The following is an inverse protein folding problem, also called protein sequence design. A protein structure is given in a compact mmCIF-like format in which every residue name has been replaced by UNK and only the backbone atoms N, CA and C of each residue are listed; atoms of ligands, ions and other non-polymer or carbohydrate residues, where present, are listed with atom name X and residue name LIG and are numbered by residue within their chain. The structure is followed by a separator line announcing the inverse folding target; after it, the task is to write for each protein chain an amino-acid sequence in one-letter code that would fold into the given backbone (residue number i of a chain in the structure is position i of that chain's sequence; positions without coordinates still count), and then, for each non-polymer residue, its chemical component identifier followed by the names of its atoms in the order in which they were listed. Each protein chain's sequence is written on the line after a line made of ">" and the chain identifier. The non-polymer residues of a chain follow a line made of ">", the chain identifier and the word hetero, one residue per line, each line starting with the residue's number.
data_IF_016881356050
#
_entry.id   IF_016881356050
#
_cell.length_a   1.000
_cell.length_b   1.000
_cell.length_c   1.000
_cell.angle_alpha   90.00
_cell.angle_beta   90.00
_cell.angle_gamma   90.00
#
_symmetry.space_group_name_H-M   'P 1'
#
loop_
_entity.id
_entity.type
_entity.pdbx_description
1 polymer ?
#
# COMPACT_ATOMS: atom_id res chain seq x y z
N UNK A 1 11.96 26.39 -8.02
CA UNK A 1 12.50 25.36 -7.71
C UNK A 1 11.10 25.28 -6.66
N UNK A 2 10.15 24.24 -6.83
CA UNK A 2 8.68 24.40 -5.95
C UNK A 2 8.80 23.77 -4.41
N UNK A 3 8.85 24.66 -3.59
CA UNK A 3 9.20 24.21 -1.76
C UNK A 3 7.82 23.22 -1.93
N UNK A 4 7.96 22.18 -1.74
CA UNK A 4 7.08 20.70 -1.09
C UNK A 4 7.56 20.40 0.29
N UNK A 5 6.42 20.29 0.91
CA UNK A 5 6.04 19.87 2.40
C UNK A 5 5.60 18.84 2.28
N UNK A 6 6.12 17.70 2.98
CA UNK A 6 5.64 16.31 3.68
C UNK A 6 5.44 16.06 4.64
N UNK A 7 4.33 15.64 5.21
CA UNK A 7 3.77 15.18 6.26
C UNK A 7 4.10 13.63 6.50
N UNK A 8 4.61 13.65 7.33
CA UNK A 8 5.95 11.84 7.29
C UNK A 8 4.55 11.41 8.49
N UNK A 9 3.60 11.53 8.45
CA UNK A 9 2.52 10.27 9.81
C UNK A 9 2.41 9.25 9.72
N UNK A 10 2.84 8.40 8.46
CA UNK A 10 2.77 7.04 8.61
C UNK A 10 4.08 6.27 8.90
N UNK A 11 4.86 6.96 8.81
CA UNK A 11 6.11 6.52 9.45
C UNK A 11 6.16 6.52 10.70
N UNK A 12 5.23 7.32 11.97
CA UNK A 12 5.24 7.35 12.79
C UNK A 12 4.05 5.63 13.22
N UNK A 13 3.27 5.70 12.52
CA UNK A 13 2.22 4.93 12.64
C UNK A 13 2.58 3.50 12.47
N UNK A 14 3.46 3.36 11.16
CA UNK A 14 3.84 1.98 10.58
C UNK A 14 4.96 1.68 9.46
N UNK A 15 6.00 0.81 9.96
CA UNK A 15 6.87 0.62 8.75
C UNK A 15 6.35 -0.22 7.49
N UNK A 16 5.48 -0.17 6.88
CA UNK A 16 4.95 -0.95 5.94
C UNK A 16 4.37 -0.88 5.27
N UNK A 17 3.05 -1.02 3.88
CA UNK A 17 2.64 -0.63 2.83
C UNK A 17 2.80 1.02 2.32
N UNK A 18 1.98 1.98 3.00
CA UNK A 18 2.82 3.64 2.85
C UNK A 18 3.44 3.87 3.09
N UNK A 19 4.30 3.21 4.39
CA UNK A 19 5.82 3.86 4.29
C UNK A 19 6.68 3.78 3.73
N UNK A 20 6.54 2.13 3.16
CA UNK A 20 7.27 1.49 1.49
C UNK A 20 7.16 2.51 0.35
N UNK A 21 6.21 2.79 0.34
CA UNK A 21 5.76 3.74 -0.70
C UNK A 21 6.30 4.81 -1.14
N UNK A 22 6.42 5.52 0.48
CA UNK A 22 6.91 6.99 0.54
C UNK A 22 8.96 7.12 0.53
N UNK A 23 8.85 6.06 1.46
CA UNK A 23 10.45 5.76 1.65
C UNK A 23 10.84 5.89 0.08
N UNK A 24 10.48 4.91 -0.91
CA UNK A 24 11.34 4.73 -1.84
C UNK A 24 11.08 5.74 -2.97
N UNK A 25 9.45 6.79 -3.30
CA UNK A 25 9.60 7.39 -3.97
C UNK A 25 10.68 9.04 -3.74
N UNK A 26 10.57 9.31 -2.07
CA UNK A 26 10.87 10.37 -1.65
C UNK A 26 12.07 10.30 -1.86
N UNK A 27 13.25 9.72 -2.33
CA UNK A 27 14.15 9.35 -2.68
C UNK A 27 14.52 9.82 -4.10
N UNK A 28 13.87 10.05 -5.68
CA UNK A 28 13.69 10.10 -6.93
C UNK A 28 12.58 11.60 -6.67
N UNK A 29 11.97 11.81 -5.55
CA UNK A 29 11.16 13.51 -5.85
C UNK A 29 12.56 14.30 -5.12
N UNK A 30 13.36 13.75 -3.94
CA UNK A 30 14.75 14.51 -3.36
C UNK A 30 15.40 15.14 -4.51
N UNK A 31 15.91 14.29 -5.70
CA UNK A 31 16.66 14.18 -6.69
C UNK A 31 16.46 15.03 -7.38
N UNK A 32 14.97 15.37 -7.86
CA UNK A 32 14.99 16.52 -8.73
C UNK A 32 15.35 17.81 -8.61
N UNK A 33 15.87 18.44 -9.49
CA UNK A 33 16.41 19.73 -9.63
C UNK A 33 15.30 20.54 -9.43
N UNK A 34 13.77 20.14 -9.68
CA UNK A 34 12.35 20.78 -9.84
C UNK A 34 12.03 21.41 -8.71
N UNK A 35 12.25 20.49 -7.19
CA UNK A 35 11.22 20.07 -6.24
C UNK A 35 12.45 20.31 -4.63
N UNK A 36 12.29 20.93 -3.91
CA UNK A 36 12.63 20.98 -3.02
C UNK A 36 11.47 20.45 -1.85
N UNK A 37 12.22 19.83 -0.83
CA UNK A 37 11.64 18.64 -0.04
C UNK A 37 11.71 19.03 1.41
N UNK A 38 10.77 19.42 1.71
CA UNK A 38 10.55 19.56 3.46
C UNK A 38 9.81 18.52 4.31
N UNK A 39 10.15 18.00 4.77
CA UNK A 39 9.53 16.85 5.73
C UNK A 39 9.36 16.74 6.97
N UNK A 40 7.92 16.95 7.42
CA UNK A 40 7.53 16.85 8.99
C UNK A 40 7.71 15.76 9.76
N UNK A 41 9.04 15.42 10.21
CA UNK A 41 8.86 14.45 11.18
C UNK A 41 8.19 14.36 12.02
N UNK A 42 7.72 13.49 12.17
CA UNK A 42 6.74 13.03 13.62
C UNK A 42 7.48 11.90 14.17
N UNK A 43 8.65 11.18 13.98
CA UNK A 43 8.79 10.04 14.14
C UNK A 43 9.05 8.98 13.42
N UNK A 44 10.73 8.32 13.23
CA UNK A 44 10.74 7.04 12.46
C UNK A 44 10.70 7.55 10.92
N UNK A 45 11.24 8.88 10.55
CA UNK A 45 11.12 9.47 9.47
C UNK A 45 12.63 8.60 8.72
N UNK A 46 12.25 8.34 7.23
CA UNK A 46 13.72 7.85 6.35
C UNK A 46 14.23 8.84 6.22
N UNK A 47 16.03 8.14 6.42
CA UNK A 47 16.88 8.92 6.15
C UNK A 47 17.34 9.17 4.96
N UNK A 48 16.97 10.48 4.16
CA UNK A 48 17.28 11.13 2.89
C UNK A 48 18.36 12.18 2.92
N UNK A 49 19.31 12.22 1.82
CA UNK A 49 20.72 13.63 2.23
C UNK A 49 19.88 14.72 1.75
N UNK A 50 19.23 14.94 0.85
CA UNK A 50 18.60 15.93 -0.07
C UNK A 50 17.59 16.40 0.87
N UNK A 51 16.54 15.66 2.16
CA UNK A 51 15.41 16.43 2.31
C UNK A 51 15.81 17.10 3.55
N UNK A 52 14.97 18.05 3.91
CA UNK A 52 15.18 19.28 4.69
C UNK A 52 14.03 18.63 5.70
N UNK A 53 14.66 18.30 7.31
CA UNK A 53 13.48 17.71 8.32
C UNK A 53 13.42 18.52 9.02
N UNK A 54 12.15 18.60 9.43
CA UNK A 54 11.41 19.61 10.48
C UNK A 54 11.08 18.67 11.67
N UNK A 55 11.23 18.61 12.75
CA UNK A 55 10.51 18.22 13.90
C UNK A 55 9.62 18.20 14.00
N UNK A 56 8.47 17.96 14.19
CA UNK A 56 6.99 18.12 14.12
C UNK A 56 6.48 17.20 15.66
N UNK A 57 5.27 17.67 15.99
CA UNK A 57 4.80 16.80 17.04
C UNK A 57 3.70 15.50 16.53
N UNK A 58 3.51 14.53 17.23
CA UNK A 58 2.92 12.99 17.66
C UNK A 58 1.73 13.52 16.44
N UNK A 59 1.54 12.99 15.67
CA UNK A 59 0.06 12.74 15.26
C UNK A 59 -0.75 11.69 16.07
N UNK A 60 -1.82 12.33 16.27
CA UNK A 60 -3.15 11.88 17.49
C UNK A 60 -3.16 12.88 18.81
N UNK A 61 -1.80 13.42 19.08
CA UNK A 61 -2.22 14.38 20.24
C UNK A 61 -3.01 15.43 20.01
N UNK A 62 -3.23 15.75 18.85
CA UNK A 62 -4.04 17.33 18.42
C UNK A 62 -5.26 16.79 17.95
N UNK A 63 -6.51 17.38 17.93
CA UNK A 63 -7.82 16.92 17.14
C UNK A 63 -7.42 17.80 15.53
N UNK A 64 -7.73 17.25 14.81
CA UNK A 64 -8.01 17.22 13.27
C UNK A 64 -7.41 18.91 12.84
N UNK A 65 -7.74 19.59 13.38
CA UNK A 65 -8.68 21.26 12.49
C UNK A 65 -7.10 21.94 13.69
N UNK A 66 -7.23 21.47 14.78
CA UNK A 66 -5.52 22.25 15.44
C UNK A 66 -4.83 21.43 14.99
N UNK A 67 -4.37 20.80 14.10
CA UNK A 67 -3.42 19.88 13.81
C UNK A 67 -3.01 20.37 12.48
N UNK A 68 -4.04 20.90 11.74
CA UNK A 68 -3.96 21.47 10.43
C UNK A 68 -3.36 23.07 10.73
N UNK A 69 -4.04 23.40 11.55
CA UNK A 69 -3.24 25.21 12.42
C UNK A 69 -1.93 25.10 11.80
N UNK A 70 -1.18 23.98 12.91
CA UNK A 70 0.27 23.85 13.24
C UNK A 70 1.20 23.45 12.13
N UNK A 71 0.45 22.60 10.98
CA UNK A 71 0.88 22.63 9.47
C UNK A 71 1.23 23.89 9.15
N UNK A 72 0.15 24.69 9.00
CA UNK A 72 -0.30 25.59 7.97
C UNK A 72 1.39 26.62 8.80
N UNK A 73 1.15 26.83 9.98
CA UNK A 73 2.36 27.37 10.29
C UNK A 73 3.63 27.39 9.91
N UNK A 74 3.99 25.87 10.18
CA UNK A 74 5.45 25.56 9.25
C UNK A 74 5.09 25.97 7.51
N UNK A 75 4.12 25.73 6.61
CA UNK A 75 4.17 25.66 5.49
C UNK A 75 4.38 27.82 5.49
N UNK A 76 3.83 28.32 6.02
CA UNK A 76 3.59 29.74 6.20
C UNK A 76 5.50 30.29 5.99
N UNK A 77 6.14 29.80 7.16
CA UNK A 77 7.40 30.32 7.31
C UNK A 77 8.28 29.50 7.08
N UNK A 78 8.36 28.66 6.09
CA UNK A 78 9.21 28.03 5.12
C UNK A 78 8.48 28.39 3.68
N UNK A 79 7.58 29.08 3.50
CA UNK A 79 6.81 29.51 1.94
C UNK A 79 6.54 27.97 1.46
N UNK A 80 6.12 27.22 2.02
CA UNK A 80 5.75 25.99 1.30
C UNK A 80 4.59 26.69 -0.01
N UNK A 81 4.78 25.87 -1.48
CA UNK A 81 4.15 26.12 -2.11
C UNK A 81 3.17 24.79 -2.47
N UNK A 82 3.26 23.77 -1.85
CA UNK A 82 2.68 22.43 -2.54
C UNK A 82 3.10 21.18 -1.00
N UNK A 83 1.55 21.17 -0.54
CA UNK A 83 2.17 20.06 0.56
C UNK A 83 1.21 18.72 -0.05
N UNK A 84 1.95 17.84 0.86
CA UNK A 84 1.26 16.62 0.48
C UNK A 84 1.23 15.54 2.24
N UNK A 85 0.67 14.75 2.12
CA UNK A 85 0.76 13.74 3.93
C UNK A 85 1.05 12.41 3.12
N UNK A 86 2.01 11.85 4.35
CA UNK A 86 1.98 10.34 4.03
C UNK A 86 0.69 9.41 4.41
N UNK A 87 0.12 10.10 4.90
CA UNK A 87 -1.73 9.60 5.61
C UNK A 87 -2.27 10.76 5.01
N UNK A 88 -3.59 11.04 6.66
CA UNK A 88 -4.44 11.94 6.21
C UNK A 88 -4.57 13.70 6.61
N UNK A 89 -3.38 14.22 6.83
CA UNK A 89 -3.49 15.37 7.28
C UNK A 89 -3.07 16.47 6.33
N UNK A 90 -3.78 17.66 6.96
CA UNK A 90 -4.12 19.00 5.35
C UNK A 90 -3.60 20.34 6.25
N UNK A 91 -3.00 21.08 5.86
CA UNK A 91 -2.85 22.16 5.78
C UNK A 91 -4.50 23.29 6.35
N UNK A 92 -3.87 24.50 6.35
CA UNK A 92 -5.61 25.45 6.20
C UNK A 92 -5.74 26.23 4.69
N UNK A 93 -4.81 26.38 4.43
CA UNK A 93 -4.34 27.21 3.05
C UNK A 93 -3.43 26.54 1.81
N UNK A 94 -2.62 26.09 2.06
CA UNK A 94 -1.39 25.78 1.08
C UNK A 94 -1.75 24.60 0.44
N UNK A 95 -2.15 24.65 -1.24
CA UNK A 95 -2.85 23.97 -2.25
C UNK A 95 -1.81 22.12 -1.98
N UNK A 96 -3.02 21.25 -1.85
CA UNK A 96 -2.52 19.94 -1.74
C UNK A 96 -2.70 18.49 -3.09
N UNK A 97 -1.61 18.47 -3.08
CA UNK A 97 -1.29 17.03 -3.75
C UNK A 97 -2.04 15.76 -2.83
N UNK A 98 -2.89 15.01 -3.21
CA UNK A 98 -3.07 14.10 -1.95
C UNK A 98 -2.71 12.13 -2.75
N UNK A 99 -2.17 11.26 -2.64
CA UNK A 99 -1.70 10.21 -2.97
C UNK A 99 -3.47 9.23 -2.04
N UNK A 100 -3.76 8.71 -3.20
CA UNK A 100 -4.98 7.51 -2.51
C UNK A 100 -4.42 6.29 -2.77
N UNK A 101 -4.58 5.42 -1.85
CA UNK A 101 -3.82 4.37 -1.73
C UNK A 101 -5.01 3.03 -1.70
N UNK A 102 -6.38 3.64 -1.24
CA UNK A 102 -7.41 2.66 -1.86
C UNK A 102 -8.98 3.23 -1.16
N UNK A 103 -9.76 3.25 -1.20
CA UNK A 103 -11.60 3.13 -0.76
C UNK A 103 -11.79 2.11 0.37
N UNK A 104 -10.66 1.30 0.63
CA UNK A 104 -11.77 0.29 1.45
C UNK A 104 -12.77 0.60 2.78
N UNK A 105 -12.33 1.67 3.45
CA UNK A 105 -13.45 1.85 4.28
C UNK A 105 -14.85 2.24 4.25
N UNK A 106 -14.55 2.94 2.72
CA UNK A 106 -15.48 3.42 2.34
C UNK A 106 -16.46 2.09 1.64
N UNK A 107 -15.64 1.74 1.20
CA UNK A 107 -16.41 0.28 0.41
C UNK A 107 -16.74 -0.94 0.86
N UNK A 108 -16.38 -1.05 2.07
CA UNK A 108 -16.47 -2.01 3.32
C UNK A 108 -17.35 -2.00 4.17
N UNK A 109 -17.79 -0.74 4.35
CA UNK A 109 -18.93 -0.28 5.33
C UNK A 109 -18.43 -0.05 6.93
N UNK A 110 -16.88 -0.08 6.66
CA UNK A 110 -16.61 0.43 8.10
C UNK A 110 -17.08 1.80 8.90
N UNK A 111 -16.91 1.40 10.13
CA UNK A 111 -17.46 3.07 11.22
C UNK A 111 -16.28 4.01 10.35
N UNK A 112 -16.96 4.96 9.87
CA UNK A 112 -16.37 6.15 9.99
C UNK A 112 -15.93 6.98 10.73
N UNK A 113 -16.47 6.99 11.81
CA UNK A 113 -16.28 8.47 12.67
C UNK A 113 -15.09 8.68 13.44
N UNK A 114 -13.93 7.38 13.75
CA UNK A 114 -12.44 7.84 13.95
C UNK A 114 -11.90 8.32 12.84
N UNK A 115 -11.07 8.86 13.66
CA UNK A 115 -10.48 10.09 13.60
C UNK A 115 -9.44 9.51 12.32
N UNK A 116 -9.09 8.65 11.94
CA UNK A 116 -8.33 8.64 10.79
C UNK A 116 -9.25 8.42 9.24
N UNK A 117 -9.68 8.15 9.58
CA UNK A 117 -11.25 7.87 8.28
C UNK A 117 -11.78 9.54 8.14
N UNK A 118 -12.37 10.09 9.15
CA UNK A 118 -12.53 11.42 9.19
C UNK A 118 -11.62 12.27 8.39
N UNK A 119 -10.86 12.20 8.74
CA UNK A 119 -9.46 12.88 8.17
C UNK A 119 -9.01 12.45 6.77
N UNK A 120 -9.64 11.14 6.80
CA UNK A 120 -9.62 11.04 5.26
C UNK A 120 -10.39 11.56 4.36
N UNK A 121 -11.41 11.89 4.88
CA UNK A 121 -12.72 12.74 3.64
C UNK A 121 -12.36 14.04 3.59
N UNK A 122 -12.29 14.31 4.69
CA UNK A 122 -11.72 15.73 5.16
C UNK A 122 -10.37 16.18 4.22
N UNK A 123 -9.39 15.25 3.98
CA UNK A 123 -8.12 15.01 2.91
C UNK A 123 -9.05 15.04 1.44
N UNK A 124 -9.52 14.41 1.28
CA UNK A 124 -10.46 14.48 -0.12
C UNK A 124 -10.78 15.65 -0.56
N UNK A 125 -11.87 16.06 0.58
CA UNK A 125 -12.58 17.13 0.18
C UNK A 125 -11.74 18.41 -0.15
N UNK A 126 -10.84 18.21 0.60
CA UNK A 126 -9.42 19.46 0.61
C UNK A 126 -8.35 19.50 -0.60
N UNK A 127 -8.00 18.16 -0.57
CA UNK A 127 -7.04 18.45 -1.86
C UNK A 127 -7.57 19.13 -3.08
N UNK A 128 -6.33 19.41 -4.20
CA UNK A 128 -6.91 19.87 -5.69
C UNK A 128 -6.50 18.91 -6.53
N UNK A 129 -5.51 17.81 -6.53
CA UNK A 129 -5.04 17.11 -7.36
C UNK A 129 -5.01 15.56 -6.22
N UNK A 130 -4.71 14.45 -7.31
CA UNK A 130 -4.92 13.36 -6.86
C UNK A 130 -4.36 11.95 -7.76
N UNK A 131 -3.25 11.41 -6.86
CA UNK A 131 -2.52 10.54 -7.62
C UNK A 131 -2.76 9.12 -6.95
N UNK A 132 -3.68 8.41 -7.64
CA UNK A 132 -4.10 7.16 -7.55
C UNK A 132 -3.25 5.90 -7.74
N UNK A 133 -2.99 4.97 -6.99
CA UNK A 133 -2.22 4.09 -6.75
C UNK A 133 -2.67 2.60 -7.81
N UNK A 134 -3.82 2.45 -8.42
CA UNK A 134 -4.16 1.57 -9.11
C UNK A 134 -5.38 2.39 -9.83
N UNK A 135 -5.50 2.31 -11.12
CA UNK A 135 -7.07 2.62 -11.76
C UNK A 135 -8.13 2.30 -11.14
N UNK A 136 -8.20 0.96 -10.13
CA UNK A 136 -9.31 0.58 -9.52
C UNK A 136 -9.26 1.70 -8.77
N UNK A 137 -8.00 2.02 -7.90
CA UNK A 137 -8.81 3.28 -6.47
C UNK A 137 -8.80 4.31 -7.36
N UNK A 138 -8.37 4.91 -8.55
CA UNK A 138 -8.86 6.02 -9.14
C UNK A 138 -10.67 5.98 -9.35
N UNK A 139 -10.74 4.95 -10.03
CA UNK A 139 -12.23 4.74 -10.41
C UNK A 139 -13.44 4.85 -9.11
N UNK A 140 -12.81 4.19 -8.33
CA UNK A 140 -13.39 4.02 -6.61
C UNK A 140 -13.29 5.45 -6.33
N UNK A 141 -12.09 6.26 -6.08
CA UNK A 141 -12.61 7.43 -6.22
C UNK A 141 -13.71 8.80 -6.46
N UNK A 142 -13.46 8.08 -7.65
CA UNK A 142 -14.40 9.19 -9.12
C UNK A 142 -15.67 8.51 -8.77
N UNK A 143 -16.11 7.53 -8.41
CA UNK A 143 -16.97 6.63 -8.25
C UNK A 143 -17.71 7.59 -6.68
N UNK A 144 -17.25 7.19 -5.60
CA UNK A 144 -17.43 7.74 -4.27
C UNK A 144 -17.58 9.57 -4.42
N UNK A 145 -16.93 10.52 -5.06
CA UNK A 145 -16.93 11.82 -5.19
C UNK A 145 -16.94 12.15 -6.47
N UNK A 146 -17.69 12.27 -6.92
CA UNK A 146 -18.26 12.67 -8.09
C UNK A 146 -17.89 14.04 -8.79
N UNK A 147 -17.86 14.99 -7.33
CA UNK A 147 -17.81 16.66 -7.62
C UNK A 147 -15.79 16.60 -7.70
N UNK A 148 -15.17 15.47 -7.77
CA UNK A 148 -13.62 15.70 -8.20
C UNK A 148 -13.99 15.54 -9.57
N UNK A 149 -12.73 16.91 -10.69
CA UNK A 149 -12.89 16.36 -12.16
C UNK A 149 -12.17 15.42 -12.58
N UNK A 150 -12.26 14.36 -13.28
CA UNK A 150 -11.55 13.56 -13.77
C UNK A 150 -10.02 13.80 -14.07
N UNK A 151 -9.63 15.15 -14.68
CA UNK A 151 -8.49 15.23 -15.00
C UNK A 151 -8.05 15.90 -13.67
N UNK A 152 -7.90 16.19 -12.93
CA UNK A 152 -7.42 16.38 -11.58
C UNK A 152 -6.69 14.90 -10.63
N UNK A 153 -6.99 13.99 -11.18
CA UNK A 153 -6.74 12.60 -10.12
C UNK A 153 -5.82 11.83 -11.75
N UNK A 154 -4.74 11.90 -11.23
CA UNK A 154 -3.87 10.86 -12.11
C UNK A 154 -3.66 9.41 -11.88
N UNK A 155 -2.95 8.24 -12.29
CA UNK A 155 -2.45 7.21 -11.82
C UNK A 155 -1.19 6.90 -11.96
N UNK A 156 -0.33 6.08 -11.14
CA UNK A 156 0.64 5.64 -11.38
C UNK A 156 0.68 4.26 -10.33
N UNK A 157 1.40 3.04 -10.92
CA UNK A 157 1.10 1.86 -9.97
C UNK A 157 2.42 1.97 -9.07
N UNK A 158 2.55 1.08 -7.79
CA UNK A 158 3.45 1.24 -7.07
C UNK A 158 4.30 -0.19 -8.35
N UNK A 159 5.64 0.55 -7.77
CA UNK A 159 6.75 -0.43 -7.96
C UNK A 159 7.40 -1.47 -7.08
N UNK A 160 8.58 -2.13 -7.61
CA UNK A 160 8.91 -3.61 -7.40
C UNK A 160 10.05 -2.78 -7.02
N UNK A 161 11.03 -3.64 -5.97
CA UNK A 161 12.44 -2.83 -6.05
C UNK A 161 12.76 -4.56 -6.31
N UNK A 162 13.87 -4.18 -7.78
CA UNK A 162 14.31 -5.45 -8.26
C UNK A 162 15.82 -5.54 -8.16
N UNK A 163 16.17 -4.96 -6.72
CA UNK A 163 17.66 -5.45 -6.33
C UNK A 163 17.03 -6.11 -4.90
N UNK A 164 16.14 -5.90 -4.32
CA UNK A 164 15.69 -6.96 -3.51
C UNK A 164 14.86 -8.04 -3.79
N UNK A 165 13.63 -7.80 -4.52
CA UNK A 165 12.96 -9.17 -5.59
C UNK A 165 13.35 -9.41 -7.04
N UNK A 166 13.97 -10.76 -6.64
CA UNK A 166 14.32 -11.25 -7.94
C UNK A 166 14.54 -12.99 -7.43
N UNK A 167 14.49 -13.65 -8.53
CA UNK A 167 14.55 -15.43 -8.50
C UNK A 167 16.05 -15.56 -8.34
N UNK A 168 16.00 -16.19 -7.06
CA UNK A 168 16.77 -16.38 -5.96
C UNK A 168 17.80 -18.03 -6.63
N UNK A 169 18.38 -18.15 -6.20
CA UNK A 169 19.97 -19.40 -6.79
C UNK A 169 18.94 -20.66 -5.92
N UNK A 170 19.02 -21.75 -6.20
CA UNK A 170 18.62 -23.17 -5.60
C UNK A 170 19.41 -23.09 -4.63
N UNK A 171 21.01 -22.83 -4.20
CA UNK A 171 21.70 -22.72 -2.69
C UNK A 171 21.51 -21.84 -1.76
N UNK A 172 20.64 -20.30 -2.10
CA UNK A 172 19.84 -19.39 -1.10
C UNK A 172 18.66 -19.85 -1.05
N UNK A 173 17.86 -20.50 -1.67
CA UNK A 173 16.63 -21.53 -1.08
C UNK A 173 17.18 -22.95 -0.39
N UNK A 174 17.85 -23.49 -0.57
CA UNK A 174 18.18 -24.44 0.28
C UNK A 174 18.83 -23.87 1.59
N UNK A 175 19.45 -23.25 1.60
CA UNK A 175 20.07 -22.46 3.08
C UNK A 175 18.88 -21.97 3.58
N UNK A 176 17.79 -21.01 3.09
CA UNK A 176 16.69 -20.34 3.46
C UNK A 176 15.87 -21.04 4.18
N UNK A 177 15.34 -22.05 3.87
CA UNK A 177 14.63 -23.50 4.08
C UNK A 177 15.29 -24.31 5.39
N UNK A 178 16.63 -24.49 5.53
CA UNK A 178 17.13 -25.17 6.48
C UNK A 178 17.12 -24.63 7.79
N UNK A 179 17.50 -23.02 7.43
CA UNK A 179 17.81 -21.55 8.72
C UNK A 179 16.52 -21.40 8.96
N UNK A 180 14.99 -21.48 8.62
CA UNK A 180 13.83 -21.79 9.10
C UNK A 180 12.80 -23.35 9.45
N UNK A 181 13.86 -24.04 9.19
CA UNK A 181 12.93 -25.31 9.38
C UNK A 181 11.67 -26.08 8.47
N UNK A 182 11.66 -25.49 6.94
CA UNK A 182 10.84 -25.74 6.73
C UNK A 182 11.61 -27.03 5.55
N UNK A 183 10.58 -28.17 5.48
CA UNK A 183 11.34 -29.49 5.54
C UNK A 183 10.74 -29.78 4.01
N UNK A 184 9.28 -29.10 3.72
CA UNK A 184 8.53 -29.70 2.41
C UNK A 184 8.66 -28.82 1.52
N UNK A 185 7.92 -29.06 0.27
CA UNK A 185 7.65 -27.89 -0.40
C UNK A 185 6.79 -27.26 0.08
N UNK A 186 6.49 -26.09 -0.01
CA UNK A 186 5.59 -25.03 0.59
C UNK A 186 4.55 -24.08 -0.34
N UNK A 187 3.74 -23.50 0.48
CA UNK A 187 2.93 -22.40 -0.25
C UNK A 187 3.09 -21.34 1.12
N UNK A 188 3.23 -19.98 0.59
CA UNK A 188 3.60 -19.14 0.85
C UNK A 188 2.22 -17.70 1.26
N UNK A 189 2.25 -17.45 2.23
CA UNK A 189 1.03 -16.26 3.05
C UNK A 189 1.09 -15.50 3.45
N UNK A 190 1.35 -13.77 2.76
CA UNK A 190 1.65 -12.49 3.79
C UNK A 190 0.89 -11.90 4.08
N UNK A 191 0.92 -11.50 5.13
CA UNK A 191 0.02 -10.00 5.85
C UNK A 191 -1.11 -11.18 6.60
N UNK A 192 -2.02 -9.73 7.14
CA UNK A 192 -2.85 -10.31 8.01
C UNK A 192 -3.62 -12.05 7.87
N UNK A 193 -3.76 -12.51 9.05
CA UNK A 193 -4.83 -13.51 8.40
C UNK A 193 -6.22 -13.02 8.98
N UNK A 194 -6.69 -12.20 9.64
CA UNK A 194 -7.78 -11.79 9.64
C UNK A 194 -8.74 -12.74 10.51
N UNK A 195 -9.94 -11.97 10.92
CA UNK A 195 -10.90 -13.17 11.59
C UNK A 195 -11.71 -13.32 10.10
N UNK A 196 -12.60 -14.40 10.45
CA UNK A 196 -13.59 -14.69 9.62
C UNK A 196 -14.27 -13.85 8.43
N UNK A 197 -14.93 -13.34 7.12
CA UNK A 197 -15.57 -12.45 7.09
C UNK A 197 -14.44 -10.85 6.42
N UNK A 198 -13.32 -11.22 6.94
CA UNK A 198 -12.55 -9.98 6.67
C UNK A 198 -12.12 -10.40 4.97
N UNK A 199 -11.50 -8.63 4.59
CA UNK A 199 -11.59 -8.81 3.00
C UNK A 199 -10.49 -9.31 2.73
N UNK A 200 -9.42 -9.70 3.61
CA UNK A 200 -7.93 -10.44 3.21
C UNK A 200 -8.29 -11.89 2.70
N UNK A 201 -9.73 -12.63 2.99
CA UNK A 201 -9.82 -13.51 2.76
C UNK A 201 -9.41 -14.99 2.83
N UNK A 202 -8.74 -14.79 3.94
CA UNK A 202 -7.43 -15.92 4.10
C UNK A 202 -8.52 -17.49 4.61
N UNK A 203 -8.99 -16.92 5.48
CA UNK A 203 -10.51 -18.58 5.42
C UNK A 203 -10.05 -19.29 4.00
N UNK A 204 -10.48 -18.76 3.11
CA UNK A 204 -10.82 -19.50 1.82
C UNK A 204 -9.25 -20.47 1.63
N UNK A 205 -8.43 -20.55 2.09
CA UNK A 205 -7.29 -20.93 1.52
C UNK A 205 -7.44 -21.90 2.59
N UNK A 206 -7.35 -21.46 4.26
CA UNK A 206 -7.44 -22.40 5.20
C UNK A 206 -8.37 -23.72 5.05
N UNK A 207 -9.78 -23.38 4.36
CA UNK A 207 -10.64 -24.17 3.85
C UNK A 207 -10.49 -25.26 2.99
N UNK A 208 -9.73 -24.96 2.10
CA UNK A 208 -9.26 -25.55 1.05
C UNK A 208 -8.10 -26.28 0.94
N UNK A 209 -7.20 -26.44 2.38
CA UNK A 209 -5.99 -26.72 3.19
C UNK A 209 -6.72 -28.44 3.05
N UNK A 210 -7.72 -28.45 3.88
CA UNK A 210 -8.36 -29.96 4.33
C UNK A 210 -9.15 -30.82 3.39
N UNK A 211 -8.56 -30.55 2.34
CA UNK A 211 -8.86 -31.26 0.48
C UNK A 211 -7.86 -31.79 0.00
N UNK A 212 -6.78 -31.47 0.84
CA UNK A 212 -5.26 -31.96 0.46
C UNK A 212 -4.70 -32.46 1.07
N UNK A 213 -3.76 -33.36 0.14
CA UNK A 213 -2.80 -34.36 0.31
C UNK A 213 -1.47 -33.45 1.73
N UNK A 214 -1.39 -33.99 2.45
CA UNK A 214 -0.48 -33.52 3.64
C UNK A 214 1.15 -33.21 2.99
N UNK A 215 1.57 -33.08 1.73
CA UNK A 215 2.69 -33.38 1.33
C UNK A 215 3.20 -32.05 1.29
N UNK A 216 3.12 -30.98 1.63
CA UNK A 216 3.29 -29.40 1.74
C UNK A 216 3.93 -29.18 3.20
N UNK A 217 4.22 -27.83 3.58
CA UNK A 217 4.41 -27.22 4.65
C UNK A 217 3.27 -25.76 3.97
N UNK A 218 3.11 -24.67 5.21
CA UNK A 218 2.91 -23.52 5.11
C UNK A 218 3.51 -22.32 5.83
N UNK A 219 4.01 -21.20 4.84
CA UNK A 219 5.18 -20.48 5.48
C UNK A 219 3.83 -19.26 5.59
N UNK A 220 3.99 -18.47 7.04
CA UNK A 220 3.14 -17.69 7.16
C UNK A 220 4.30 -16.27 7.05
N UNK A 221 4.09 -15.17 6.57
CA UNK A 221 5.03 -14.01 6.68
C UNK A 221 4.20 -13.04 7.13
N UNK A 222 4.54 -12.23 8.14
CA UNK A 222 3.88 -10.94 8.46
C UNK A 222 2.67 -11.15 9.39
N UNK A 223 1.98 -10.00 9.74
CA UNK A 223 0.49 -10.43 10.15
C UNK A 223 0.73 -10.41 11.38
N UNK A 224 0.03 -10.82 12.18
CA UNK A 224 -0.28 -11.45 13.61
C UNK A 224 0.90 -11.79 14.20
N UNK A 225 1.13 -11.56 15.36
CA UNK A 225 2.27 -11.72 16.25
C UNK A 225 2.52 -13.65 16.18
N UNK A 226 0.98 -14.22 16.64
CA UNK A 226 0.60 -15.95 16.47
C UNK A 226 0.03 -16.20 15.41
N UNK A 227 -0.36 -17.35 14.88
CA UNK A 227 -0.87 -17.92 14.25
C UNK A 227 -2.54 -18.20 15.30
N UNK A 228 -3.42 -17.84 14.53
CA UNK A 228 -4.75 -18.56 16.15
C UNK A 228 -4.99 -19.65 15.78
N UNK A 229 -5.71 -20.73 17.05
CA UNK A 229 -6.11 -21.74 17.05
C UNK A 229 -7.02 -21.93 15.69
N UNK A 230 -7.74 -21.24 15.73
CA UNK A 230 -8.83 -21.81 14.43
C UNK A 230 -7.99 -21.53 13.07
N UNK A 231 -6.85 -20.96 12.78
CA UNK A 231 -6.30 -21.25 11.36
C UNK A 231 -5.65 -22.59 11.75
N UNK A 232 -4.84 -22.24 12.89
CA UNK A 232 -4.31 -24.21 13.39
C UNK A 232 -4.69 -25.26 12.82
N UNK A 233 -5.95 -25.70 13.48
CA UNK A 233 -7.02 -26.62 13.70
C UNK A 233 -7.53 -26.62 12.19
N UNK A 234 -7.38 -25.86 10.93
CA UNK A 234 -7.98 -26.35 10.17
C UNK A 234 -6.71 -26.80 8.83
N UNK A 235 -5.48 -27.03 9.40
CA UNK A 235 -4.62 -27.71 8.85
C UNK A 235 -4.44 -28.99 8.31
N UNK A 236 -4.05 -29.58 7.75
CA UNK A 236 -4.06 -31.14 7.76
C UNK A 236 -3.42 -31.82 8.52
N UNK A 237 -3.22 -32.83 9.19
CA UNK A 237 -2.59 -33.57 9.81
C UNK A 237 -1.22 -34.32 9.23
N UNK A 238 -0.21 -33.67 9.70
CA UNK A 238 0.99 -33.68 9.15
C UNK A 238 1.48 -32.21 8.08
N UNK A 239 0.35 -31.38 8.12
CA UNK A 239 1.18 -29.98 7.83
C UNK A 239 2.05 -29.20 8.88
N UNK A 240 2.74 -28.57 8.68
CA UNK A 240 3.70 -27.93 9.31
C UNK A 240 3.54 -26.48 9.13
N UNK A 241 3.18 -25.53 9.86
CA UNK A 241 3.28 -23.91 9.29
C UNK A 241 4.51 -22.84 10.67
N UNK A 242 4.81 -22.43 9.86
CA UNK A 242 6.63 -21.69 9.86
C UNK A 242 5.91 -20.52 9.27
N UNK A 243 6.09 -19.48 10.66
CA UNK A 243 5.41 -18.20 10.94
C UNK A 243 6.53 -17.39 10.91
N UNK A 244 6.89 -16.43 10.05
CA UNK A 244 8.27 -15.84 9.70
C UNK A 244 7.77 -13.98 10.00
N UNK A 245 9.16 -13.14 10.28
CA UNK A 245 9.15 -11.96 10.15
C UNK A 245 10.38 -11.89 9.04
N UNK A 246 10.77 -11.24 7.92
CA UNK A 246 11.91 -11.23 7.12
C UNK A 246 11.97 -10.19 6.42
N UNK A 247 13.29 -9.89 5.94
CA UNK A 247 13.51 -8.90 5.38
C UNK A 247 13.02 -8.75 4.34
N UNK A 248 13.50 -7.75 3.01
CA UNK A 248 12.83 -8.34 1.66
C UNK A 248 13.58 -9.17 1.19
N UNK A 249 14.91 -9.13 1.13
CA UNK A 249 16.15 -10.00 0.38
C UNK A 249 15.17 -11.47 1.14
N UNK A 250 15.02 -11.82 2.19
CA UNK A 250 14.77 -12.74 3.00
C UNK A 250 13.04 -13.65 2.29
N UNK A 251 12.17 -12.77 2.53
CA UNK A 251 11.14 -12.86 1.14
C UNK A 251 10.86 -12.73 0.14
N UNK A 252 11.90 -12.18 -0.58
CA UNK A 252 12.29 -12.82 -2.14
C UNK A 252 13.30 -14.48 -2.21
N UNK A 253 13.57 -14.89 -1.07
CA UNK A 253 14.09 -16.08 -0.97
C UNK A 253 12.66 -17.29 -0.77
N UNK A 254 11.85 -16.51 -0.09
CA UNK A 254 10.67 -17.42 0.68
C UNK A 254 9.73 -17.86 -0.50
N UNK A 255 9.33 -16.37 -1.38
CA UNK A 255 8.83 -16.65 -2.31
C UNK A 255 9.34 -17.23 -3.43
N UNK A 256 10.54 -17.52 -4.15
CA UNK A 256 11.09 -18.11 -4.70
C UNK A 256 11.04 -19.68 -4.90
N UNK A 257 11.13 -19.90 -3.49
CA UNK A 257 11.67 -21.38 -2.97
C UNK A 257 9.72 -21.93 -2.92
N UNK A 258 8.77 -21.28 -3.16
CA UNK A 258 7.54 -21.64 -3.11
C UNK A 258 6.65 -22.26 -4.04
N UNK A 259 5.81 -23.07 -3.84
CA UNK A 259 4.67 -23.98 -4.69
C UNK A 259 4.33 -22.70 -5.38
N UNK A 260 3.77 -21.43 -4.61
CA UNK A 260 2.96 -20.70 -5.03
C UNK A 260 2.78 -19.64 -4.00
N UNK A 261 2.73 -18.10 -4.13
CA UNK A 261 1.96 -17.18 -2.73
C UNK A 261 0.36 -17.58 -3.54
N UNK A 262 -0.22 -17.79 -2.23
CA UNK A 262 -2.03 -17.54 -2.22
C UNK A 262 -1.95 -16.42 -1.44
N UNK A 263 -2.35 -15.49 -2.08
CA UNK A 263 -3.01 -13.92 -1.76
C UNK A 263 -4.83 -14.19 -2.67
N UNK A 264 -5.62 -14.05 -1.03
CA UNK A 264 -7.11 -14.27 -1.90
C UNK A 264 -7.71 -13.45 -1.50
N UNK A 265 -7.39 -12.34 -1.41
CA UNK A 265 -8.10 -10.81 -1.00
C UNK A 265 -9.11 -10.50 -1.91
N UNK A 266 -10.18 -10.13 -1.14
CA UNK A 266 -11.26 -9.45 -2.01
C UNK A 266 -11.12 -8.10 -2.80
N UNK A 267 -10.48 -7.73 -1.76
CA UNK A 267 -9.69 -6.19 -2.38
C UNK A 267 -8.80 -5.29 -1.83
N UNK A 268 -7.99 -4.37 -2.40
CA UNK A 268 -6.53 -4.21 -2.17
C UNK A 268 -6.69 -2.97 -2.70
N UNK A 269 -5.68 -2.00 -2.67
CA UNK A 269 -5.66 -0.64 -3.58
C UNK A 269 -4.71 -0.64 -4.57
N UNK A 270 -3.41 -1.88 -4.46
CA UNK A 270 -2.56 -2.13 -5.46
C UNK A 270 -2.29 -4.02 -5.57
N UNK A 271 -1.84 -4.05 -3.95
CA UNK A 271 -1.24 -5.70 -3.94
C UNK A 271 0.27 -6.08 -4.29
N UNK A 272 0.73 -5.48 -3.75
CA UNK A 272 2.20 -5.38 -3.54
C UNK A 272 3.06 -6.73 -3.71
N UNK A 273 2.33 -8.10 -2.58
CA UNK A 273 2.86 -8.96 -2.72
C UNK A 273 2.33 -9.94 -3.76
N UNK A 274 1.97 -9.46 -4.62
CA UNK A 274 1.59 -10.46 -6.18
C UNK A 274 2.48 -9.58 -6.67
N UNK A 275 3.24 -8.66 -6.99
CA UNK A 275 3.88 -8.07 -7.88
C UNK A 275 5.42 -8.29 -7.05
N UNK A 276 5.75 -8.68 -5.61
CA UNK A 276 6.86 -8.74 -5.35
C UNK A 276 7.23 -10.65 -5.49
N UNK A 277 5.92 -11.36 -5.64
CA UNK A 277 6.47 -12.74 -5.54
C UNK A 277 6.66 -13.05 -7.54
N UNK A 278 5.94 -12.07 -7.84
CA UNK A 278 6.05 -12.16 -9.55
C UNK A 278 7.42 -12.02 -9.80
N UNK A 279 7.93 -11.15 -9.41
CA UNK A 279 9.29 -10.34 -9.42
C UNK A 279 10.67 -11.16 -9.06
N UNK A 280 10.16 -12.00 -8.05
CA UNK A 280 10.81 -13.31 -7.42
C UNK A 280 10.75 -14.48 -8.31
N UNK A 281 10.13 -14.93 -9.21
CA UNK A 281 9.78 -15.37 -9.81
C UNK A 281 8.89 -17.21 -9.17
N UNK A 282 7.69 -15.97 -8.53
CA UNK A 282 6.95 -17.22 -7.66
C UNK A 282 5.85 -16.97 -8.43
N UNK A 283 5.20 -18.64 -8.59
CA UNK A 283 3.46 -18.46 -9.48
C UNK A 283 2.52 -17.84 -8.42
N UNK A 284 1.50 -17.12 -8.74
CA UNK A 284 1.18 -16.52 -7.87
C UNK A 284 -0.83 -16.87 -7.87
N UNK A 285 -1.23 -17.21 -6.59
CA UNK A 285 -2.98 -17.38 -7.18
C UNK A 285 -3.48 -16.22 -6.14
N UNK A 286 -4.21 -15.60 -6.74
CA UNK A 286 -5.24 -14.41 -6.57
C UNK A 286 -6.47 -14.58 -6.78
N UNK A 287 -7.19 -13.33 -6.16
CA UNK A 287 -8.40 -13.17 -7.00
C UNK A 287 -8.37 -12.01 -7.86
N UNK A 288 -9.55 -11.96 -8.79
CA UNK A 288 -9.24 -10.90 -9.84
C UNK A 288 -10.44 -9.79 -9.36
N UNK A 289 -10.19 -9.50 -8.32
CA UNK A 289 -10.77 -8.24 -7.53
C UNK A 289 -9.98 -7.10 -7.20
N UNK A 290 -10.97 -5.85 -7.62
CA UNK A 290 -9.93 -4.71 -7.53
C UNK A 290 -8.98 -4.44 -8.17
N UNK A 291 -7.89 -3.68 -7.63
CA UNK A 291 -6.46 -3.71 -7.97
C UNK A 291 -5.62 -4.97 -8.49
N UNK A 292 -6.30 -5.57 -7.59
CA UNK A 292 -5.57 -6.93 -7.91
C UNK A 292 -5.73 -7.85 -9.36
N UNK A 293 -6.75 -7.57 -10.10
CA UNK A 293 -6.66 -7.91 -11.53
C UNK A 293 -5.92 -6.78 -11.95
N UNK A 294 -5.30 -5.64 -11.98
CA UNK A 294 -4.60 -5.46 -12.68
C UNK A 294 -2.93 -5.63 -12.22
N UNK A 295 -2.57 -5.64 -10.90
CA UNK A 295 -1.48 -6.73 -10.30
C UNK A 295 -0.94 -7.85 -10.57
N UNK A 296 -2.56 -8.66 -11.52
CA UNK A 296 -1.79 -9.96 -11.37
C UNK A 296 -1.77 -10.17 -12.88
N UNK A 297 -2.12 -9.66 -13.28
CA UNK A 297 -2.60 -9.52 -15.00
C UNK A 297 -3.33 -10.91 -15.25
N UNK A 298 -2.28 -11.33 -16.35
CA UNK A 298 -2.37 -12.76 -16.81
C UNK A 298 -1.61 -13.62 -16.41
N UNK A 299 -0.86 -13.31 -15.27
CA UNK A 299 0.45 -13.67 -14.95
C UNK A 299 0.38 -14.57 -13.78
N UNK A 300 -0.86 -14.66 -12.93
CA UNK A 300 -1.36 -15.57 -12.01
C UNK A 300 -2.58 -16.26 -12.11
N UNK A 301 -2.85 -17.45 -11.43
CA UNK A 301 -4.26 -17.95 -11.51
C UNK A 301 -4.92 -17.43 -10.42
N UNK A 302 -6.23 -16.81 -11.43
CA UNK A 302 -7.43 -16.05 -10.49
C UNK A 302 -8.30 -16.66 -10.32
N UNK A 303 -9.11 -16.27 -8.77
CA UNK A 303 -10.22 -17.11 -8.79
C UNK A 303 -11.18 -15.64 -8.83
N UNK A 304 -12.32 -16.35 -9.45
CA UNK A 304 -13.60 -15.45 -9.31
C UNK A 304 -14.46 -15.46 -8.24
N UNK A 305 -14.27 -15.75 -7.29
CA UNK A 305 -14.89 -15.80 -5.77
C UNK A 305 -14.37 -16.17 -4.56
N UNK A 306 -15.59 -16.52 -3.64
CA UNK A 306 -15.20 -17.16 -2.22
C UNK A 306 -15.44 -18.39 -2.34
N UNK A 307 -15.27 -19.66 -3.46
CA UNK A 307 -15.87 -20.80 -3.39
C UNK A 307 -14.23 -21.70 -3.05
N UNK A 308 -14.77 -22.46 -2.21
CA UNK A 308 -13.78 -23.23 -1.74
C UNK A 308 -13.12 -24.08 -2.51
N UNK A 309 -14.29 -25.03 -3.41
CA UNK A 309 -13.55 -26.02 -4.27
C UNK A 309 -13.02 -25.16 -5.49
N UNK A 310 -13.05 -23.79 -5.91
CA UNK A 310 -12.44 -23.14 -6.93
C UNK A 310 -10.38 -23.02 -6.36
N UNK A 311 -10.60 -22.81 -5.10
CA UNK A 311 -9.23 -22.80 -4.52
C UNK A 311 -8.27 -24.32 -4.65
N UNK A 312 -9.56 -25.13 -4.08
CA UNK A 312 -8.54 -26.44 -3.80
C UNK A 312 -7.82 -27.11 -5.66
N UNK A 313 -9.03 -26.40 -6.20
CA UNK A 313 -8.62 -27.07 -7.68
C UNK A 313 -7.53 -25.93 -8.46
N UNK A 314 -7.29 -24.95 -8.01
CA UNK A 314 -6.26 -23.90 -8.01
C UNK A 314 -4.63 -24.06 -7.48
N UNK A 315 -4.88 -24.64 -6.28
CA UNK A 315 -3.87 -25.07 -5.27
C UNK A 315 -3.38 -26.70 -6.02
N UNK A 316 -4.21 -27.03 -6.31
CA UNK A 316 -4.01 -28.65 -6.86
C UNK A 316 -3.10 -28.20 -8.45
N UNK A 317 -3.90 -27.66 -9.45
CA UNK A 317 -3.31 -27.37 -10.92
C UNK A 317 -2.15 -26.23 -10.84
N UNK A 318 -1.46 -24.96 -9.90
CA UNK A 318 -0.27 -24.46 -9.75
C UNK A 318 0.90 -25.37 -9.34
N UNK A 319 0.60 -26.69 -8.88
CA UNK A 319 1.69 -27.61 -8.91
C UNK A 319 2.27 -28.48 -10.18
N UNK A 320 1.47 -28.09 -11.40
CA UNK A 320 1.79 -28.91 -12.34
C UNK A 320 3.08 -28.04 -12.77
N UNK A 321 4.31 -29.07 -13.21
CA UNK A 321 5.45 -28.07 -13.53
C UNK A 321 5.41 -27.28 -14.62
N UNK A 322 4.61 -27.68 -15.61
CA UNK A 322 4.33 -26.33 -17.07
C UNK A 322 3.82 -25.46 -16.71
N UNK A 323 2.67 -25.00 -16.04
CA UNK A 323 1.93 -24.32 -15.09
C UNK A 323 2.73 -23.42 -14.50
N UNK A 324 3.73 -23.67 -13.74
CA UNK A 324 4.31 -23.26 -12.89
C UNK A 324 5.50 -22.62 -13.87
N UNK A 325 6.19 -23.24 -14.95
CA UNK A 325 7.21 -22.45 -15.64
C UNK A 325 6.50 -21.23 -16.43
N UNK A 326 5.14 -21.38 -17.40
CA UNK A 326 4.53 -20.75 -17.83
C UNK A 326 4.28 -19.33 -16.81
N UNK A 327 3.34 -19.39 -15.67
CA UNK A 327 3.06 -18.70 -14.75
C UNK A 327 4.46 -17.81 -14.05
N UNK A 328 6.31 -18.43 -14.05
CA UNK A 328 7.39 -17.47 -14.11
C UNK A 328 7.13 -16.89 -14.76
N UNK A 329 7.54 -17.04 -15.66
CA UNK A 329 7.56 -16.08 -17.26
C UNK A 329 6.65 -15.62 -17.47
N UNK A 330 5.72 -15.30 -17.63
CA UNK A 330 4.85 -14.65 -17.93
C UNK A 330 4.44 -13.08 -16.40
N UNK A 331 4.55 -13.82 -15.17
CA UNK A 331 4.88 -12.87 -14.22
C UNK A 331 6.00 -12.04 -14.04
N UNK A 332 7.78 -12.84 -14.73
CA UNK A 332 8.53 -11.58 -15.05
C UNK A 332 8.68 -10.90 -15.91
N UNK A 333 7.80 -11.12 -17.18
CA UNK A 333 7.49 -10.33 -17.82
C UNK A 333 6.28 -9.07 -17.72
N UNK A 334 5.16 -9.53 -16.79
CA UNK A 334 4.78 -7.99 -16.32
C UNK A 334 5.02 -7.73 -15.24
N UNK A 335 6.25 -7.88 -14.84
CA UNK A 335 6.83 -7.15 -13.63
C UNK A 335 7.45 -5.49 -14.11
N UNK A 336 7.36 -5.49 -15.48
CA UNK A 336 7.95 -4.65 -16.46
C UNK A 336 7.66 -3.23 -15.95
N UNK A 337 6.00 -3.30 -15.64
CA UNK A 337 5.12 -2.11 -16.16
C UNK A 337 5.00 -1.76 -14.60
N UNK A 338 5.51 -1.87 -13.17
CA UNK A 338 5.86 -1.86 -12.37
C UNK A 338 7.06 -1.00 -12.01
N UNK A 339 6.82 0.57 -11.40
CA UNK A 339 7.90 1.24 -11.53
C UNK A 339 7.60 2.62 -10.50
N UNK A 340 8.62 2.34 -9.45
CA UNK A 340 9.09 3.63 -8.82
C UNK A 340 9.23 5.10 -9.52
N UNK A 341 10.09 4.60 -10.20
CA UNK A 341 10.61 5.84 -10.83
C UNK A 341 9.48 6.64 -11.28
N UNK A 342 8.88 5.71 -12.51
CA UNK A 342 7.52 6.74 -13.08
C UNK A 342 6.46 6.95 -12.07
N UNK A 343 6.54 6.38 -11.08
CA UNK A 343 5.18 6.97 -10.19
C UNK A 343 6.03 8.37 -9.46
N UNK A 344 6.94 8.12 -9.13
CA UNK A 344 7.93 9.71 -8.65
C UNK A 344 7.92 10.90 -10.01
N UNK A 345 8.05 10.74 -10.95
CA UNK A 345 7.39 11.48 -12.17
C UNK A 345 6.12 12.07 -12.55
N UNK A 346 5.35 10.67 -12.28
CA UNK A 346 4.38 11.19 -11.89
C UNK A 346 3.79 12.33 -10.86
N UNK A 347 4.14 11.64 -9.94
CA UNK A 347 3.71 12.65 -8.38
C UNK A 347 4.64 14.10 -8.78
N UNK A 348 6.03 14.21 -9.84
CA UNK A 348 6.65 15.84 -9.55
C UNK A 348 6.02 16.07 -10.74
N UNK A 349 5.44 15.86 -11.89
CA UNK A 349 4.48 16.46 -12.99
C UNK A 349 3.20 16.71 -12.23
N UNK A 350 2.67 16.06 -11.17
CA UNK A 350 1.32 16.41 -10.67
C UNK A 350 1.47 17.61 -9.77
N UNK A 351 2.52 17.97 -9.08
CA UNK A 351 2.88 18.67 -8.22
C UNK A 351 3.18 19.89 -8.87
N UNK A 352 3.66 19.96 -9.96
CA UNK A 352 4.19 21.51 -11.35
C UNK A 352 3.00 21.70 -11.61
N UNK A 353 2.29 20.48 -11.98
CA UNK A 353 0.68 21.23 -12.25
C UNK A 353 -0.65 22.07 -11.28
N UNK A 354 -0.02 21.21 -10.64
CA UNK A 354 -0.89 21.88 -9.12
C UNK A 354 -0.16 23.59 -8.66
N UNK A 355 0.84 23.56 -8.62
CA UNK A 355 1.86 25.17 -8.26
C UNK A 355 1.03 25.70 -9.28
N UNK A 356 1.12 25.54 -10.46
CA UNK A 356 1.01 26.32 -12.13
C UNK A 356 -0.54 27.15 -11.70
N UNK A 357 -1.59 26.07 -10.88
CA UNK A 357 -2.99 25.90 -10.78
C UNK A 357 -3.22 26.63 -9.67
N UNK A 358 -2.67 27.13 -8.66
CA UNK A 358 -2.80 27.55 -7.12
C UNK A 358 -2.68 28.62 -7.38
N UNK A 359 -2.16 29.85 -8.24
CA UNK A 359 -2.29 31.19 -8.04
C UNK A 359 -4.09 31.87 -8.85
N UNK A 360 -4.80 30.83 -9.22
CA UNK A 360 -5.89 30.87 -10.09
C UNK A 360 -7.16 31.92 -9.14
N UNK A 361 -7.89 32.68 -8.73
CA UNK A 361 -8.73 33.31 -8.35
C UNK A 361 -9.38 32.32 -7.63
N UNK A 362 -10.16 31.13 -8.24
CA UNK A 362 -11.14 29.93 -8.19
C UNK A 362 -10.34 29.41 -6.85
N UNK A 363 -9.01 29.17 -6.98
CA UNK A 363 -8.05 28.19 -5.72
C UNK A 363 -8.23 28.81 -4.85
N UNK A 364 -7.79 30.35 -5.27
CA UNK A 364 -7.65 31.25 -3.96
C UNK A 364 -9.05 31.21 -3.07
N UNK A 365 -9.73 31.53 -3.43
CA UNK A 365 -11.22 31.98 -3.11
C UNK A 365 -11.59 30.41 -2.49
N UNK A 366 -11.68 29.25 -2.74
CA UNK A 366 -11.80 27.98 -2.05
C UNK A 366 -10.73 27.72 -0.68
N UNK A 367 -9.47 27.75 -0.86
CA UNK A 367 -8.41 27.99 0.16
C UNK A 367 -8.92 28.53 1.01
N UNK A 368 -8.89 30.24 1.03
CA UNK A 368 -9.57 31.01 2.10
C UNK A 368 -10.99 30.42 2.71
N UNK A 369 -11.73 29.83 1.76
CA UNK A 369 -13.20 29.44 2.29
C UNK A 369 -12.95 28.50 3.41
N UNK A 370 -11.57 27.18 2.89
CA UNK A 370 -11.66 26.51 3.95
C UNK A 370 -11.13 26.41 4.83
N UNK A 371 -10.22 27.68 5.04
CA UNK A 371 -8.85 28.51 6.04
C UNK A 371 -10.21 28.83 7.15
N UNK A 372 -11.34 29.47 6.81
CA UNK A 372 -12.03 30.03 7.55
C UNK A 372 -12.80 28.58 8.00
N UNK A 373 -13.43 27.49 7.47
CA UNK A 373 -14.29 26.46 8.07
C UNK A 373 -12.94 26.00 8.82
N UNK A 374 -12.22 25.93 9.18
CA UNK A 374 -11.34 25.00 9.41
C UNK A 374 -11.03 25.47 11.19
N UNK A 375 -11.08 27.16 11.04
CA UNK A 375 -10.36 28.04 11.88
C UNK A 375 -11.80 27.65 12.90
N UNK A 376 -12.86 27.53 12.24
CA UNK A 376 -14.22 27.49 13.23
C UNK A 376 -14.23 26.51 14.13
N UNK A 377 -14.33 25.12 12.96
CA UNK A 377 -14.15 23.81 13.35
C UNK A 377 -13.10 23.76 14.80
N UNK A 378 -11.90 24.40 14.83
CA UNK A 378 -10.93 24.40 15.82
C UNK A 378 -11.51 25.07 16.93
N UNK A 379 -12.19 25.75 17.09
CA UNK A 379 -12.83 26.71 18.09
C UNK A 379 -13.97 26.20 18.83
N UNK A 380 -14.53 25.03 17.81
CA UNK A 380 -15.94 24.17 18.80
C UNK A 380 -14.93 23.25 19.23
N UNK A 381 -14.05 22.16 18.57
CA UNK A 381 -13.84 21.00 19.53
C UNK A 381 -12.75 21.43 20.30
N UNK A 382 -12.81 22.76 20.50
CA UNK A 382 -12.09 23.05 22.19
C UNK A 382 -13.68 22.41 23.02
N UNK A 383 -12.50 21.56 24.41
CA UNK A 383 -12.87 21.26 25.20
C UNK A 383 -13.41 22.51 25.95
N UNK A 384 -14.91 22.74 26.19
CA UNK A 384 -15.29 23.84 27.35
C UNK A 384 -15.01 23.58 29.07
#
# INVERSE_FOLDING_TARGET
>A
MIKLLVDGVFFQLNSTGIARVWATILGSIARSDEIKVYFLDRGNAPEIAEITYIPFMKYAELQCAKDSIEIQKICDSYEIDVFTSSYYTTPLSTPMLMMVYDMIPELLNYDLTPRPWLEKDVTINYALRYLCISENTRYDLLALYPEIPENHVAMAYCGVDRQSFYPRSKKEIERFKKENGISKDYYVFVGSRGEPGNYKNSHLFFDALESLSPDFDVVFVGGEQHVSEAVISKLPAGVNYIQLRLTDEELSMAYTGAIALVYPSLYEGFGMPVVEAMASGCPVITTNHGSLAEAAGNAALTLKGTCVQEMVDALKHIRDPETQRQLRKVGLEHIEIFNWEHMAEVFIAETKILFQQSSGEDTSNFLQGWKQLRLLQAEVDEPK
#
